data_IF_074923471292
#
_entry.id   IF_074923471292
#
_cell.length_a   1.000
_cell.length_b   1.000
_cell.length_c   1.000
_cell.angle_alpha   90.00
_cell.angle_beta   90.00
_cell.angle_gamma   90.00
#
_symmetry.space_group_name_H-M   'P 1'
#
loop_
_entity.id
_entity.type
_entity.pdbx_description
1 polymer ?
#
# COMPACT_ATOMS: atom_id res chain seq x y z
N UNK A 1 -7.47 -1.88 9.10
CA UNK A 1 -7.83 -0.74 8.13
C UNK A 1 -9.10 -1.29 7.49
N UNK A 2 -9.97 -0.81 6.97
CA UNK A 2 -10.99 -1.27 6.80
C UNK A 2 -10.83 -0.64 4.63
N UNK A 3 -11.40 -1.58 4.62
CA UNK A 3 -11.79 -1.81 2.65
C UNK A 3 -13.36 -1.73 2.87
N UNK A 4 -14.00 -0.95 2.84
CA UNK A 4 -15.35 -0.42 2.49
C UNK A 4 -16.35 -1.78 1.85
N UNK A 5 -16.27 -3.41 2.31
CA UNK A 5 -16.70 -3.91 1.58
C UNK A 5 -18.29 -3.97 2.05
N UNK A 6 -18.84 -4.09 0.90
CA UNK A 6 -20.09 -4.03 1.02
C UNK A 6 -20.71 -4.78 1.89
N UNK A 7 -21.93 -4.98 2.89
CA UNK A 7 -22.45 -5.58 3.82
C UNK A 7 -23.01 -6.82 3.12
N UNK A 8 -23.33 -6.88 1.74
CA UNK A 8 -23.63 -8.00 0.66
C UNK A 8 -22.57 -8.96 0.11
N UNK A 9 -21.02 -8.49 0.04
CA UNK A 9 -19.99 -9.62 0.03
C UNK A 9 -19.76 -10.50 0.44
N UNK A 10 -19.87 -10.08 2.30
CA UNK A 10 -19.29 -11.65 2.84
C UNK A 10 -20.57 -12.25 2.97
N UNK A 11 -21.63 -12.14 2.65
CA UNK A 11 -23.16 -12.68 2.72
C UNK A 11 -23.62 -13.65 1.77
N UNK A 12 -22.94 -13.01 0.36
CA UNK A 12 -23.03 -13.72 -0.92
C UNK A 12 -22.10 -14.46 -1.47
N UNK A 13 -20.81 -14.11 -0.66
CA UNK A 13 -19.99 -15.29 -1.13
C UNK A 13 -19.46 -16.42 0.12
N UNK A 14 -20.46 -17.10 0.78
CA UNK A 14 -20.01 -17.84 1.82
C UNK A 14 -19.38 -18.94 1.60
N UNK A 15 -18.58 -19.04 0.37
CA UNK A 15 -17.38 -20.30 0.09
C UNK A 15 -15.67 -19.80 -0.07
N UNK A 16 -16.14 -18.30 0.36
CA UNK A 16 -14.79 -17.17 0.19
C UNK A 16 -13.77 -17.37 1.30
N UNK A 17 -12.77 -18.01 1.29
CA UNK A 17 -11.71 -17.62 2.47
C UNK A 17 -10.98 -16.54 2.19
N UNK A 18 -11.04 -15.32 3.09
CA UNK A 18 -10.95 -14.18 3.20
C UNK A 18 -9.20 -14.24 4.71
N UNK A 19 -7.92 -13.20 3.51
CA UNK A 19 -6.73 -13.31 4.32
C UNK A 19 -6.40 -12.12 4.31
N UNK A 20 -6.25 -12.09 5.63
CA UNK A 20 -5.74 -10.43 5.83
C UNK A 20 -4.49 -11.00 6.72
N UNK A 21 -3.18 -9.87 5.80
CA UNK A 21 -2.21 -9.86 5.87
C UNK A 21 -2.35 -8.92 7.35
N UNK A 22 -1.62 -8.91 8.38
CA UNK A 22 -1.01 -7.82 9.89
C UNK A 22 0.26 -7.70 10.05
N UNK A 23 0.27 -6.63 10.40
CA UNK A 23 1.42 -5.97 11.66
C UNK A 23 0.91 -5.93 13.14
N UNK A 24 -0.20 -5.97 13.50
CA UNK A 24 -0.62 -5.81 14.89
C UNK A 24 -0.65 -7.21 15.30
N UNK A 25 0.64 -7.46 16.24
CA UNK A 25 0.37 -8.78 17.23
C UNK A 25 0.32 -8.88 18.12
N UNK A 26 -0.48 -7.52 18.18
CA UNK A 26 -1.13 -7.02 20.23
C UNK A 26 -2.85 -7.22 19.98
N UNK A 27 -3.10 -7.82 18.84
CA UNK A 27 -4.95 -7.07 18.75
C UNK A 27 -4.98 -8.79 18.50
N UNK A 28 -6.20 -9.73 18.85
CA UNK A 28 -6.54 -10.94 18.75
C UNK A 28 -7.56 -10.72 17.21
N UNK A 29 -8.13 -12.14 16.81
CA UNK A 29 -8.82 -11.84 15.51
C UNK A 29 -10.04 -11.03 15.92
N UNK A 30 -10.43 -11.41 17.08
CA UNK A 30 -12.38 -11.34 17.69
C UNK A 30 -12.05 -10.01 17.77
N UNK A 31 -11.28 -8.78 18.46
CA UNK A 31 -11.18 -7.73 18.60
C UNK A 31 -11.03 -6.80 17.15
N UNK A 32 -10.08 -8.00 16.50
CA UNK A 32 -10.40 -6.88 14.61
C UNK A 32 -12.05 -7.14 14.28
N UNK A 33 -12.60 -8.33 13.91
CA UNK A 33 -13.71 -8.35 13.75
C UNK A 33 -14.45 -8.00 14.27
N UNK A 34 -14.63 -7.23 15.63
CA UNK A 34 -15.51 -6.30 16.63
C UNK A 34 -15.67 -4.94 16.65
N UNK A 35 -14.20 -4.00 16.38
CA UNK A 35 -13.49 -3.20 15.24
C UNK A 35 -14.50 -2.89 14.04
N UNK A 36 -13.93 -3.93 13.35
CA UNK A 36 -14.25 -3.64 11.84
C UNK A 36 -16.41 -3.49 11.84
N UNK A 37 -16.96 -4.40 12.39
CA UNK A 37 -18.42 -4.57 12.93
C UNK A 37 -18.97 -3.38 13.33
N UNK A 38 -18.13 -2.48 14.63
CA UNK A 38 -18.86 -1.12 15.39
C UNK A 38 -18.12 0.15 14.29
N UNK A 39 -17.12 0.26 13.80
CA UNK A 39 -16.79 0.88 12.82
C UNK A 39 -17.61 1.10 11.02
N UNK A 40 -17.86 0.14 10.53
CA UNK A 40 -18.30 -0.17 9.20
C UNK A 40 -19.27 -0.70 9.11
N UNK A 41 -19.79 -1.52 9.92
CA UNK A 41 -20.53 -2.41 10.11
C UNK A 41 -20.17 -4.15 9.81
N UNK A 42 -18.72 -3.88 9.46
CA UNK A 42 -18.30 -5.00 9.07
C UNK A 42 -18.74 -6.64 9.88
N UNK A 43 -19.54 -7.25 8.94
CA UNK A 43 -19.99 -8.67 10.19
C UNK A 43 -19.74 -9.99 8.93
N UNK A 44 -18.38 -10.70 9.04
CA UNK A 44 -17.93 -11.84 8.20
C UNK A 44 -17.77 -13.13 9.13
N UNK A 45 -18.12 -14.19 8.93
CA UNK A 45 -18.23 -15.41 9.61
C UNK A 45 -16.33 -15.37 10.35
N UNK A 46 -16.12 -16.01 11.18
CA UNK A 46 -14.82 -15.71 11.80
C UNK A 46 -14.07 -17.24 11.27
N UNK A 47 -15.13 -18.42 10.65
CA UNK A 47 -14.39 -19.20 9.73
C UNK A 47 -13.86 -19.05 8.72
N UNK A 48 -14.63 -18.35 7.63
CA UNK A 48 -13.91 -18.00 6.86
C UNK A 48 -12.62 -16.81 6.83
N UNK A 49 -12.31 -15.92 7.85
CA UNK A 49 -10.97 -15.14 7.89
C UNK A 49 -10.21 -15.44 8.57
N UNK A 50 -8.69 -15.88 7.96
CA UNK A 50 -7.08 -15.74 8.34
C UNK A 50 -6.61 -14.55 8.64
N UNK A 51 -6.01 -14.33 9.56
CA UNK A 51 -4.98 -13.84 10.07
C UNK A 51 -3.26 -14.07 9.87
N UNK A 52 -2.65 -13.74 8.24
CA UNK A 52 -1.09 -13.66 8.55
C UNK A 52 -0.24 -12.98 8.73
N UNK A 53 0.06 -13.05 10.55
CA UNK A 53 0.90 -11.61 11.01
C UNK A 53 2.53 -11.91 10.30
N UNK A 54 2.89 -10.50 9.88
CA UNK A 54 3.87 -10.42 9.34
C UNK A 54 5.23 -9.50 10.09
N UNK A 55 5.87 -9.64 10.27
CA UNK A 55 7.21 -9.24 11.22
C UNK A 55 7.87 -8.15 10.43
N UNK A 56 7.87 -7.96 9.21
CA UNK A 56 8.37 -6.62 8.46
C UNK A 56 8.27 -5.77 8.65
N UNK A 57 6.42 -5.31 9.72
CA UNK A 57 5.53 -4.63 9.39
C UNK A 57 6.61 -3.20 9.52
N UNK A 58 7.17 -3.34 10.31
CA UNK A 58 7.98 -1.64 10.97
C UNK A 58 9.08 -1.03 9.62
N UNK A 59 9.81 -2.32 8.68
CA UNK A 59 10.12 -1.68 7.24
C UNK A 59 9.73 -0.49 6.59
N UNK A 60 8.29 -0.69 6.47
CA UNK A 60 7.90 0.23 5.68
C UNK A 60 7.65 1.92 6.02
N UNK A 61 8.16 1.65 7.71
CA UNK A 61 7.23 3.09 8.20
C UNK A 61 8.44 4.15 7.33
N UNK A 62 7.54 5.62 7.48
CA UNK A 62 8.83 6.58 7.12
C UNK A 62 9.79 6.76 7.76
N UNK A 63 9.59 6.89 8.87
CA UNK A 63 10.35 6.97 10.01
C UNK A 63 12.04 6.63 10.22
N UNK A 64 12.11 5.50 9.29
CA UNK A 64 13.27 4.84 9.06
C UNK A 64 14.08 5.53 7.92
N UNK A 65 13.40 6.63 7.66
CA UNK A 65 13.86 6.82 6.01
C UNK A 65 13.87 8.36 6.09
N UNK A 66 14.59 8.93 6.86
CA UNK A 66 15.21 11.08 6.78
C UNK A 66 15.27 11.25 5.48
N UNK A 67 15.81 10.12 4.29
CA UNK A 67 16.14 10.83 3.03
C UNK A 67 15.57 9.45 2.20
N UNK A 68 15.35 9.67 0.37
CA UNK A 68 14.72 9.08 -0.63
C UNK A 68 13.71 8.00 0.31
N UNK A 69 12.68 8.44 0.60
CA UNK A 69 11.96 7.83 1.95
C UNK A 69 11.16 7.17 0.93
N UNK A 70 10.54 7.63 -0.28
CA UNK A 70 9.58 7.18 -1.52
C UNK A 70 10.36 5.50 -1.77
N UNK A 71 11.74 5.81 -2.47
CA UNK A 71 12.21 4.40 -3.14
C UNK A 71 13.06 3.49 -1.71
N UNK A 72 12.89 4.02 -0.99
CA UNK A 72 12.88 3.16 0.64
C UNK A 72 12.01 2.34 0.81
N UNK A 73 10.98 3.16 0.97
CA UNK A 73 9.66 2.63 1.49
C UNK A 73 8.90 1.64 0.64
N UNK A 74 9.32 1.91 -1.22
CA UNK A 74 9.06 1.17 -2.12
C UNK A 74 9.77 -0.25 -2.11
N UNK A 75 10.73 -0.22 -1.83
CA UNK A 75 11.79 -1.41 -1.45
C UNK A 75 11.37 -2.30 -0.25
N UNK A 76 10.97 -1.56 0.65
CA UNK A 76 10.78 -2.36 2.18
C UNK A 76 9.21 -2.95 1.68
N UNK A 77 8.57 -2.19 0.87
CA UNK A 77 7.36 -2.89 0.72
C UNK A 77 7.19 -4.26 -0.01
N UNK A 78 8.00 -3.95 -0.90
CA UNK A 78 8.97 -5.51 -1.55
C UNK A 78 9.04 -6.65 -0.85
N UNK A 79 9.93 -5.92 0.28
CA UNK A 79 10.53 -6.98 1.09
C UNK A 79 9.25 -7.41 2.17
N UNK A 80 8.50 -6.88 2.11
CA UNK A 80 6.94 -6.83 3.04
C UNK A 80 6.04 -8.03 2.65
N UNK A 81 5.77 -7.78 1.01
CA UNK A 81 5.36 -8.35 0.17
C UNK A 81 6.33 -9.69 -0.32
N UNK A 82 7.20 -10.38 -0.33
CA UNK A 82 7.53 -11.24 -0.41
C UNK A 82 7.48 -11.97 1.00
N UNK A 83 7.63 -11.60 2.12
CA UNK A 83 7.28 -12.10 3.34
C UNK A 83 5.41 -12.74 3.29
N UNK A 84 5.03 -11.91 2.76
CA UNK A 84 3.52 -12.02 2.86
C UNK A 84 3.34 -13.23 1.61
N UNK A 85 3.87 -13.12 0.82
CA UNK A 85 3.97 -14.57 0.07
C UNK A 85 4.37 -15.80 0.19
N UNK A 86 5.54 -15.90 1.05
CA UNK A 86 6.20 -16.98 1.43
C UNK A 86 5.40 -17.76 2.25
N UNK A 87 4.72 -16.76 3.57
CA UNK A 87 3.86 -17.26 4.06
C UNK A 87 2.20 -17.95 3.77
N UNK A 88 1.66 -17.45 2.47
CA UNK A 88 0.23 -17.70 2.01
C UNK A 88 0.62 -17.11 0.85
N UNK A 89 0.01 -17.85 -0.64
CA UNK A 89 0.22 -17.27 -1.84
C UNK A 89 -1.53 -17.41 -2.12
N UNK A 90 -2.43 -15.93 -2.23
CA UNK A 90 -3.49 -15.92 -2.31
C UNK A 90 -3.46 -16.41 -3.92
N UNK A 91 -5.27 -16.81 -4.24
CA UNK A 91 -5.79 -16.64 -5.59
C UNK A 91 -6.04 -15.14 -6.58
N UNK A 92 -6.16 -14.40 -5.48
CA UNK A 92 -7.15 -12.69 -5.71
C UNK A 92 -5.86 -12.07 -4.44
N UNK A 93 -5.09 -11.01 -4.95
CA UNK A 93 -4.32 -10.15 -3.68
C UNK A 93 -4.80 -8.86 -3.94
N UNK A 94 -4.98 -8.04 -2.60
CA UNK A 94 -5.58 -6.82 -2.76
C UNK A 94 -4.74 -5.93 -2.01
N UNK A 95 -3.65 -5.11 -2.53
CA UNK A 95 -3.17 -4.12 -1.69
C UNK A 95 -4.09 -2.94 -1.46
N UNK A 96 -3.90 -2.86 -0.57
CA UNK A 96 -4.87 -1.54 0.23
C UNK A 96 -3.73 -0.93 1.16
N UNK A 97 -2.25 -0.70 1.11
CA UNK A 97 -1.45 -0.26 1.88
C UNK A 97 -0.86 0.70 0.99
N UNK A 98 -0.84 0.42 -0.17
CA UNK A 98 -0.61 1.27 -1.59
C UNK A 98 1.25 1.21 -1.59
N UNK A 99 1.72 -0.31 -1.49
CA UNK A 99 3.04 -1.04 -2.11
C UNK A 99 2.83 -1.19 -3.29
N UNK A 100 3.13 -0.41 -4.39
CA UNK A 100 3.08 -0.48 -5.61
C UNK A 100 3.84 -1.92 -6.36
N UNK A 101 5.01 -2.09 -5.57
CA UNK A 101 5.73 -3.24 -6.17
C UNK A 101 5.59 -4.33 -5.71
N UNK A 102 4.22 -4.54 -4.69
CA UNK A 102 3.91 -5.78 -4.19
C UNK A 102 2.59 -6.33 -5.57
N UNK A 103 2.35 -4.93 -6.44
CA UNK A 103 1.69 -5.94 -7.52
C UNK A 103 1.91 -6.85 -8.29
N UNK A 104 3.23 -6.23 -9.04
CA UNK A 104 3.61 -6.83 -9.67
C UNK A 104 4.53 -8.28 -9.49
N UNK A 105 4.46 -8.15 -8.49
CA UNK A 105 5.33 -9.57 -7.20
C UNK A 105 3.98 -10.06 -6.91
N UNK A 106 2.61 -10.18 -6.68
CA UNK A 106 1.73 -11.31 -6.99
C UNK A 106 1.25 -11.83 -8.17
N UNK A 107 1.20 -10.60 -9.07
CA UNK A 107 0.83 -10.60 -10.55
C UNK A 107 1.63 -11.72 -11.50
N UNK A 108 3.17 -11.61 -11.37
CA UNK A 108 3.72 -12.25 -12.44
C UNK A 108 4.50 -13.43 -11.66
N UNK A 109 4.97 -12.97 -10.27
CA UNK A 109 5.77 -13.96 -9.71
C UNK A 109 4.50 -15.10 -9.11
N UNK A 110 3.91 -14.79 -8.42
CA UNK A 110 3.30 -15.42 -7.86
C UNK A 110 1.56 -15.89 -8.34
N UNK A 111 1.72 -15.55 -9.49
CA UNK A 111 0.07 -16.06 -11.22
C UNK A 111 -1.14 -15.58 -10.09
N UNK A 112 -1.16 -14.65 -9.05
CA UNK A 112 -2.45 -14.35 -8.58
C UNK A 112 -2.99 -13.10 -9.37
N UNK A 113 -4.53 -13.04 -9.01
CA UNK A 113 -5.17 -11.80 -9.91
C UNK A 113 -5.04 -10.59 -8.50
N UNK A 114 -4.69 -9.39 -8.87
CA UNK A 114 -4.65 -8.37 -8.39
C UNK A 114 -5.18 -7.33 -8.67
N UNK A 115 -5.91 -6.70 -7.19
CA UNK A 115 -6.11 -5.50 -7.04
C UNK A 115 -5.62 -4.58 -6.39
N UNK A 116 -5.73 -3.49 -6.34
CA UNK A 116 -5.62 -2.36 -5.13
C UNK A 116 -6.74 -1.16 -4.58
N UNK A 117 -6.69 -0.80 -3.94
CA UNK A 117 -7.41 0.36 -3.25
C UNK A 117 -5.95 1.54 -2.81
N UNK A 118 -6.36 3.01 -3.30
CA UNK A 118 -5.37 3.68 -3.39
C UNK A 118 -6.08 5.13 -2.93
N UNK A 119 -6.08 5.34 -1.60
CA UNK A 119 -6.68 6.83 -0.68
C UNK A 119 -5.67 7.84 -1.26
N UNK A 120 -4.69 7.65 -0.76
CA UNK A 120 -3.20 8.80 -1.21
C UNK A 120 -2.41 8.02 -2.52
N UNK A 121 -1.97 8.36 -3.75
CA UNK A 121 -0.95 7.63 -4.26
C UNK A 121 0.77 7.93 -3.45
N UNK A 122 1.42 7.15 -3.89
CA UNK A 122 2.80 7.51 -3.10
C UNK A 122 3.70 8.65 -3.72
N UNK A 123 3.10 8.36 -4.56
CA UNK A 123 3.61 10.07 -5.50
C UNK A 123 2.72 10.38 -6.30
N UNK A 124 2.43 12.01 -6.24
CA UNK A 124 1.20 13.14 -7.01
C UNK A 124 1.83 13.46 -7.88
N UNK A 125 1.49 14.22 -8.75
CA UNK A 125 1.12 15.43 -9.93
C UNK A 125 1.72 16.42 -8.85
N UNK A 126 0.59 16.95 -7.85
CA UNK A 126 0.90 18.27 -7.04
C UNK A 126 2.30 18.19 -6.43
N UNK A 127 2.79 16.80 -5.99
CA UNK A 127 4.19 16.67 -5.10
C UNK A 127 4.88 17.35 -6.20
N UNK A 128 4.93 16.79 -7.55
CA UNK A 128 6.04 16.93 -8.53
C UNK A 128 5.80 18.81 -8.54
N UNK A 129 4.79 18.84 -9.18
CA UNK A 129 4.37 20.66 -9.63
C UNK A 129 5.18 21.24 -8.37
N UNK A 130 4.48 21.30 -7.01
CA UNK A 130 5.15 21.47 -5.68
C UNK A 130 6.60 22.14 -5.74
N UNK A 131 7.75 20.85 -6.14
CA UNK A 131 9.07 20.43 -6.71
C UNK A 131 9.77 21.73 -7.82
N UNK A 132 8.61 22.00 -8.93
CA UNK A 132 8.89 22.14 -10.56
C UNK A 132 8.55 23.61 -9.70
N UNK A 133 8.09 24.62 -8.51
CA UNK A 133 7.62 25.92 -8.37
C UNK A 133 8.91 26.18 -7.23
N UNK A 134 9.50 25.14 -6.94
CA UNK A 134 10.37 25.21 -5.49
C UNK A 134 9.46 25.90 -4.45
N UNK A 135 8.54 25.50 -4.43
CA UNK A 135 7.69 25.85 -3.30
C UNK A 135 7.83 25.41 -1.74
N UNK A 136 8.36 25.91 -0.61
CA UNK A 136 7.90 25.07 0.34
C UNK A 136 6.45 24.28 0.56
N UNK A 137 7.19 23.08 1.13
CA UNK A 137 6.63 22.33 2.06
C UNK A 137 7.06 21.31 2.66
N UNK A 138 5.64 20.63 3.35
CA UNK A 138 6.25 19.27 4.72
C UNK A 138 7.51 18.22 3.28
N UNK A 139 7.18 18.21 2.77
CA UNK A 139 8.26 16.76 2.04
C UNK A 139 9.21 17.75 0.88
N UNK A 140 9.25 19.34 0.91
CA UNK A 140 10.44 20.07 0.04
C UNK A 140 10.79 21.53 0.84
N UNK A 141 12.34 20.72 1.55
CA UNK A 141 12.83 21.34 2.59
C UNK A 141 13.26 22.56 2.03
N UNK A 142 13.42 24.05 2.87
CA UNK A 142 14.30 25.14 2.64
C UNK A 142 15.35 24.84 1.34
N UNK A 143 16.12 24.28 2.47
CA UNK A 143 17.61 23.60 1.31
C UNK A 143 17.31 23.33 0.02
N UNK A 144 16.55 22.76 -0.52
CA UNK A 144 15.72 22.12 -1.47
C UNK A 144 15.47 23.19 -2.43
N UNK A 145 14.63 23.89 -1.70
CA UNK A 145 13.88 25.36 -2.16
C UNK A 145 14.48 26.15 -3.31
N UNK A 146 16.09 26.68 -1.56
CA UNK A 146 16.93 27.62 -2.17
C UNK A 146 18.33 27.59 -3.21
N UNK A 147 18.15 26.08 -3.62
CA UNK A 147 19.05 25.82 -4.32
C UNK A 147 18.71 25.64 -5.75
N UNK A 148 18.97 25.76 -7.27
CA UNK A 148 18.53 24.91 -8.16
C UNK A 148 18.78 23.37 -8.57
N UNK A 149 19.96 23.51 -8.21
CA UNK A 149 20.62 22.37 -8.67
C UNK A 149 20.02 20.85 -7.22
N UNK A 150 19.39 21.35 -5.96
CA UNK A 150 19.25 20.53 -5.74
C UNK A 150 17.54 20.01 -6.09
N UNK A 151 16.73 21.32 -6.28
CA UNK A 151 15.46 21.20 -6.86
C UNK A 151 15.42 20.74 -8.08
N UNK A 152 16.39 20.65 -8.80
CA UNK A 152 16.16 20.06 -10.55
C UNK A 152 16.49 18.68 -10.03
N UNK A 153 17.57 18.22 -8.92
CA UNK A 153 17.75 16.69 -9.16
C UNK A 153 16.55 15.59 -8.36
N UNK A 154 16.30 16.88 -7.15
CA UNK A 154 14.91 16.50 -6.85
C UNK A 154 13.44 16.35 -8.05
N UNK A 155 13.34 16.94 -8.70
CA UNK A 155 12.63 16.68 -9.74
C UNK A 155 12.79 15.81 -10.59
N UNK A 156 13.88 15.68 -10.71
CA UNK A 156 14.52 14.29 -11.74
C UNK A 156 14.28 12.88 -10.74
N UNK A 157 14.57 13.05 -9.58
CA UNK A 157 14.26 11.76 -8.84
C UNK A 157 12.60 11.65 -8.61
N UNK A 158 11.68 12.62 -8.14
CA UNK A 158 10.28 12.38 -7.98
C UNK A 158 9.84 11.92 -9.99
N UNK A 159 10.12 12.27 -10.90
CA UNK A 159 10.10 11.89 -12.34
C UNK A 159 9.99 10.55 -12.75
N UNK A 160 11.06 10.45 -12.38
CA UNK A 160 11.67 8.90 -12.59
C UNK A 160 10.92 7.96 -11.57
N UNK A 161 10.92 8.32 -10.30
CA UNK A 161 10.04 7.28 -9.29
C UNK A 161 8.30 7.54 -9.86
N UNK A 162 7.89 8.73 -10.30
CA UNK A 162 6.16 8.26 -10.65
C UNK A 162 6.27 7.73 -12.07
N UNK A 163 7.62 7.16 -13.19
CA UNK A 163 7.50 6.70 -13.99
C UNK A 163 7.59 4.91 -13.80
N UNK A 164 8.26 4.59 -12.92
CA UNK A 164 8.41 3.15 -12.38
C UNK A 164 7.16 2.86 -11.25
N UNK A 165 6.48 3.91 -10.56
CA UNK A 165 5.43 4.10 -9.93
C UNK A 165 4.30 3.49 -11.11
N UNK A 166 4.28 4.42 -11.68
CA UNK A 166 3.00 3.67 -12.92
C UNK A 166 3.53 2.70 -13.59
N UNK A 167 4.69 2.31 -13.51
CA UNK A 167 4.75 0.59 -14.70
C UNK A 167 4.79 -0.28 -13.66
N UNK A 168 4.82 -0.09 -12.52
CA UNK A 168 4.13 -1.01 -11.56
C UNK A 168 2.37 -1.08 -11.49
N UNK A 169 2.28 -0.26 -10.90
CA UNK A 169 0.78 -0.40 -11.39
C UNK A 169 0.08 -0.52 -12.37
N UNK A 170 0.84 -1.02 -13.82
CA UNK A 170 0.08 -1.40 -14.56
C UNK A 170 -0.34 -3.50 -14.32
N UNK A 171 0.56 -3.61 -13.11
CA UNK A 171 0.09 -5.20 -12.76
C UNK A 171 -0.86 -5.28 -12.03
N UNK A 172 -2.03 -4.04 -11.64
CA UNK A 172 -3.04 -4.39 -10.89
C UNK A 172 -4.22 -4.20 -12.28
N UNK A 173 -4.92 -5.46 -12.07
CA UNK A 173 -6.46 -5.54 -13.09
C UNK A 173 -7.31 -4.30 -12.28
N UNK A 174 -7.65 -4.43 -11.38
CA UNK A 174 -8.43 -3.35 -10.93
C UNK A 174 -8.10 -2.29 -10.29
N UNK A 175 -8.41 -1.17 -10.11
CA UNK A 175 -8.23 0.02 -9.27
C UNK A 175 -9.00 0.73 -8.70
N UNK A 176 -9.26 0.48 -7.40
CA UNK A 176 -10.12 1.47 -7.19
C UNK A 176 -9.11 2.35 -6.00
N UNK A 177 -10.27 3.81 -5.57
CA UNK A 177 -9.64 4.92 -5.58
C UNK A 177 -11.29 5.64 -5.04
N UNK A 178 -10.57 6.40 -3.92
CA UNK A 178 -11.60 7.29 -3.38
C UNK A 178 -11.40 8.84 -4.14
N UNK A 179 -12.65 9.14 -4.59
CA UNK A 179 -12.53 10.70 -5.29
C UNK A 179 -13.33 12.07 -4.29
#
# INVERSE_FOLDING_TARGET
MAIQIDWQVASTWPHLQYIIYSGDYDATKEQILLKAKQRFGITIDPKNVQFVFLRLRRVVEADLYPRFTLIAQALAGLLLGFEALLKLNPSIFVDSMGYSLTLPLFRWIAGSRVGTYVHYPTISCDMIDLVSRREQSYNNADIIVQSNVLSHGKLLYYRLFAFFYGLTGQAAEVVMANG
#
